data_IF_554061124336
#
_entry.id   IF_554061124336
#
_cell.length_a   1.000
_cell.length_b   1.000
_cell.length_c   1.000
_cell.angle_alpha   90.00
_cell.angle_beta   90.00
_cell.angle_gamma   90.00
#
_symmetry.space_group_name_H-M   'P 1'
#
loop_
_entity.id
_entity.type
_entity.pdbx_description
1 polymer ?
#
# COMPACT_ATOMS: atom_id res chain seq x y z
N UNK A 1 15.80 16.36 3.88
CA UNK A 1 16.33 14.90 3.94
C UNK A 1 15.14 13.81 4.40
N UNK A 2 14.36 14.45 5.78
CA UNK A 2 13.54 13.61 6.37
C UNK A 2 11.98 13.58 5.43
N UNK A 3 11.58 14.28 4.51
CA UNK A 3 10.42 13.90 3.32
C UNK A 3 11.26 13.42 2.37
N UNK A 4 12.10 13.26 2.24
CA UNK A 4 12.69 12.28 1.24
C UNK A 4 12.80 10.57 1.58
N UNK A 5 12.83 10.65 2.69
CA UNK A 5 13.39 9.43 3.46
C UNK A 5 11.56 8.75 3.80
N UNK A 6 10.90 9.51 4.38
CA UNK A 6 9.28 9.27 4.25
C UNK A 6 8.59 8.47 3.31
N UNK A 7 9.12 9.58 2.54
CA UNK A 7 8.34 9.04 0.86
C UNK A 7 8.59 7.58 0.25
N UNK A 8 10.16 7.16 0.28
CA UNK A 8 10.66 6.09 0.06
C UNK A 8 10.46 5.02 1.12
N UNK A 9 10.04 5.45 2.35
CA UNK A 9 9.57 4.40 3.24
C UNK A 9 7.99 3.85 2.51
N UNK A 10 7.13 4.98 2.59
CA UNK A 10 6.06 4.49 2.29
C UNK A 10 5.98 3.67 0.71
N UNK A 11 6.49 3.97 -0.10
CA UNK A 11 6.80 3.59 -2.09
C UNK A 11 7.52 1.76 -1.49
N UNK A 12 8.48 1.93 -0.54
CA UNK A 12 9.36 0.59 -0.75
C UNK A 12 9.90 -0.15 0.75
N UNK A 13 8.95 0.64 1.73
CA UNK A 13 9.29 -0.18 2.88
C UNK A 13 9.10 -1.47 3.26
N UNK A 14 9.12 -1.92 2.66
CA UNK A 14 9.69 -3.80 3.59
C UNK A 14 11.03 -4.21 4.11
N UNK A 15 10.10 -4.62 5.68
CA UNK A 15 10.57 -5.09 6.57
C UNK A 15 11.76 -6.47 6.23
N UNK A 16 12.58 -6.91 6.70
CA UNK A 16 13.26 -8.25 6.40
C UNK A 16 14.47 -8.24 5.70
N UNK A 17 15.29 -7.28 5.51
CA UNK A 17 16.24 -7.35 4.20
C UNK A 17 17.15 -8.54 4.22
N UNK A 18 17.35 -9.73 3.71
CA UNK A 18 18.58 -10.49 4.06
C UNK A 18 17.97 -11.02 5.31
N UNK A 19 16.67 -11.49 5.77
CA UNK A 19 16.20 -12.04 6.73
C UNK A 19 16.87 -11.65 8.07
N UNK A 20 16.93 -10.46 8.07
CA UNK A 20 17.31 -9.68 9.23
C UNK A 20 15.42 -8.68 9.47
N UNK A 21 14.69 -8.90 10.15
CA UNK A 21 13.85 -8.07 10.82
C UNK A 21 13.91 -6.38 10.95
N UNK A 22 14.92 -6.01 11.06
CA UNK A 22 15.37 -5.10 11.72
C UNK A 22 15.99 -4.05 10.53
N UNK A 23 16.16 -4.36 9.43
CA UNK A 23 16.84 -3.95 8.72
C UNK A 23 16.10 -3.46 6.81
N UNK A 24 15.90 -2.79 6.48
CA UNK A 24 15.32 -1.85 5.45
C UNK A 24 16.08 -2.33 4.18
N UNK A 25 15.64 -2.35 2.81
CA UNK A 25 16.45 -1.92 1.72
C UNK A 25 16.09 -0.85 1.25
N UNK A 26 16.57 0.34 1.01
CA UNK A 26 15.78 1.22 0.12
C UNK A 26 16.64 2.03 -1.15
N UNK A 27 16.31 1.54 -2.00
CA UNK A 27 17.14 1.56 -3.55
C UNK A 27 18.23 0.81 -2.98
N UNK A 28 19.74 1.53 -2.95
CA UNK A 28 21.07 0.84 -3.08
C UNK A 28 21.64 1.26 -1.89
N UNK A 29 20.41 1.44 -0.55
CA UNK A 29 21.14 1.62 1.01
C UNK A 29 20.92 0.26 1.49
N UNK A 30 21.15 -0.29 2.57
CA UNK A 30 20.59 -0.65 3.67
C UNK A 30 20.67 0.30 4.85
N UNK A 31 19.32 0.33 5.55
CA UNK A 31 18.85 1.11 7.09
C UNK A 31 18.73 0.07 8.21
N UNK A 32 18.94 0.21 9.22
CA UNK A 32 18.64 -0.38 10.46
C UNK A 32 17.31 0.47 11.21
N UNK A 33 16.21 -0.40 11.50
CA UNK A 33 14.73 0.84 12.01
C UNK A 33 14.87 0.06 13.58
N UNK A 34 13.98 1.21 14.11
CA UNK A 34 13.39 0.64 15.60
C UNK A 34 12.57 -0.34 15.52
N UNK A 35 12.76 -1.05 16.41
CA UNK A 35 11.21 -2.01 16.82
C UNK A 35 9.85 -1.46 16.71
N UNK A 36 9.79 -0.05 17.18
CA UNK A 36 8.81 0.92 17.17
C UNK A 36 8.27 1.06 15.20
N UNK A 37 9.42 1.44 14.64
CA UNK A 37 9.22 1.87 13.42
C UNK A 37 8.91 0.13 12.58
N UNK A 38 9.69 -0.74 12.37
CA UNK A 38 9.48 -2.04 11.94
C UNK A 38 7.80 -2.13 12.64
N UNK A 39 7.53 -2.26 13.85
CA UNK A 39 5.90 -2.44 14.21
C UNK A 39 4.90 -1.85 13.63
N UNK A 40 5.13 -0.14 13.45
CA UNK A 40 4.15 0.73 12.81
C UNK A 40 4.47 0.04 11.02
N UNK A 41 5.25 -0.26 10.00
CA UNK A 41 5.48 -0.82 8.99
C UNK A 41 4.50 -2.29 8.54
N UNK A 42 4.57 -2.84 9.93
CA UNK A 42 3.89 -4.23 9.81
C UNK A 42 2.75 -4.09 9.98
N UNK A 43 1.80 -3.18 10.36
CA UNK A 43 0.76 -2.76 10.62
C UNK A 43 0.29 -2.38 9.61
N UNK A 44 0.90 -1.22 9.26
CA UNK A 44 0.75 -0.47 7.53
C UNK A 44 0.37 -1.63 6.87
N UNK A 45 1.09 -2.68 6.76
CA UNK A 45 0.72 -3.51 5.61
C UNK A 45 0.16 -4.74 6.04
N UNK A 46 -0.51 -4.98 7.32
CA UNK A 46 -1.79 -5.86 7.74
C UNK A 46 -2.68 -4.83 6.82
N UNK A 47 -2.47 -3.66 7.97
CA UNK A 47 -3.92 -2.85 7.25
C UNK A 47 -4.31 -2.72 6.01
N UNK A 48 -3.50 -1.94 5.03
CA UNK A 48 -3.81 -2.31 3.52
C UNK A 48 -4.21 -3.80 3.27
N UNK A 49 -3.73 -4.79 3.78
CA UNK A 49 -4.01 -5.92 2.91
C UNK A 49 -5.51 -6.42 3.89
N UNK A 50 -6.02 -5.71 4.70
CA UNK A 50 -7.03 -6.15 4.84
C UNK A 50 -8.25 -4.98 4.22
N UNK A 51 -8.04 -3.68 3.87
CA UNK A 51 -8.09 -2.88 3.18
C UNK A 51 -8.90 -3.46 1.90
N UNK A 52 -7.87 -3.93 1.14
CA UNK A 52 -7.97 -4.42 -0.05
C UNK A 52 -8.81 -5.83 -0.39
N UNK A 53 -8.64 -6.60 0.80
CA UNK A 53 -9.76 -7.52 0.78
C UNK A 53 -10.73 -7.02 1.21
N UNK A 54 -11.15 -5.93 1.90
CA UNK A 54 -12.51 -5.66 1.94
C UNK A 54 -12.70 -5.17 1.37
N UNK A 55 -12.62 -3.80 0.36
CA UNK A 55 -12.69 -3.24 -0.40
C UNK A 55 -13.05 -4.14 -2.08
N UNK A 56 -12.23 -5.13 -2.16
CA UNK A 56 -12.72 -6.40 -3.00
C UNK A 56 -13.59 -7.06 -3.36
N UNK A 57 -14.18 -7.50 -1.59
CA UNK A 57 -15.47 -7.48 -1.79
C UNK A 57 -16.57 -6.96 -1.77
N UNK A 58 -16.70 -5.33 -1.47
CA UNK A 58 -17.24 -4.38 -1.69
C UNK A 58 -17.39 -4.09 -3.23
N UNK A 59 -16.01 -4.26 -3.84
CA UNK A 59 -16.47 -3.88 -5.68
C UNK A 59 -16.91 -5.24 -6.30
N UNK A 60 -16.70 -6.57 -5.98
CA UNK A 60 -17.39 -7.85 -6.47
C UNK A 60 -18.90 -7.88 -6.34
N UNK A 61 -19.36 -7.46 -4.77
CA UNK A 61 -20.59 -7.32 -4.65
C UNK A 61 -21.60 -6.17 -5.25
N UNK A 62 -20.95 -5.33 -5.49
CA UNK A 62 -21.40 -4.22 -6.17
C UNK A 62 -21.44 -4.65 -7.77
N UNK A 63 -20.39 -5.67 -8.41
CA UNK A 63 -20.49 -6.20 -9.72
C UNK A 63 -21.78 -7.15 -10.23
N UNK A 64 -21.87 -8.03 -8.77
CA UNK A 64 -22.63 -8.98 -8.77
C UNK A 64 -24.06 -8.40 -8.88
N UNK A 65 -24.29 -7.14 -8.35
CA UNK A 65 -25.84 -7.12 -8.22
C UNK A 65 -25.99 -6.25 -9.32
N UNK A 66 -25.20 -5.42 -9.77
CA UNK A 66 -25.61 -4.10 -10.80
C UNK A 66 -25.17 -4.57 -11.97
N UNK A 67 -24.42 -5.66 -12.16
CA UNK A 67 -23.98 -5.94 -13.47
C UNK A 67 -23.52 -7.47 -13.69
N UNK A 68 -24.53 -7.95 -13.05
CA UNK A 68 -24.38 -10.09 -13.52
C UNK A 68 -25.00 -10.00 -14.90
N UNK A 69 -24.56 -9.66 -16.11
CA UNK A 69 -24.73 -9.97 -17.49
C UNK A 69 -23.69 -10.88 -18.44
N UNK A 70 -24.40 -11.65 -18.47
CA UNK A 70 -24.06 -12.38 -19.44
C UNK A 70 -22.88 -11.61 -20.80
N UNK A 71 -21.42 -12.13 -20.66
CA UNK A 71 -20.78 -11.69 -21.69
C UNK A 71 -21.55 -11.14 -23.05
N UNK A 72 -22.00 -11.88 -23.45
CA UNK A 72 -22.89 -11.64 -24.66
C UNK A 72 -24.21 -10.99 -25.25
N UNK A 73 -24.70 -10.39 -23.87
CA UNK A 73 -25.89 -9.66 -23.89
C UNK A 73 -25.21 -8.19 -23.39
N UNK A 74 -24.26 -8.33 -22.56
CA UNK A 74 -23.57 -6.74 -22.48
C UNK A 74 -23.74 -5.48 -23.84
N UNK A 75 -24.17 -4.62 -23.67
CA UNK A 75 -24.01 -3.23 -23.93
C UNK A 75 -22.91 -2.98 -24.02
N UNK A 76 -22.46 -1.75 -25.21
CA UNK A 76 -21.49 -1.00 -25.02
C UNK A 76 -21.14 -0.07 -24.24
N UNK A 77 -22.51 0.44 -23.38
CA UNK A 77 -23.01 1.16 -22.45
C UNK A 77 -22.86 0.88 -21.03
N UNK A 78 -22.92 -0.53 -20.93
CA UNK A 78 -22.65 -1.86 -19.67
C UNK A 78 -21.32 -1.82 -19.52
N UNK A 79 -20.45 -1.93 -20.83
CA UNK A 79 -19.22 -2.27 -21.04
C UNK A 79 -18.39 -0.84 -20.28
N UNK A 80 -18.79 0.23 -20.71
CA UNK A 80 -17.99 1.23 -20.34
C UNK A 80 -18.72 1.57 -18.66
N UNK A 81 -19.67 1.69 -18.05
CA UNK A 81 -20.06 1.53 -16.49
C UNK A 81 -19.29 0.94 -15.96
N UNK A 82 -19.08 -0.49 -16.39
CA UNK A 82 -17.85 -1.61 -15.34
C UNK A 82 -16.89 -1.47 -15.58
N UNK A 83 -16.44 -0.65 -16.53
CA UNK A 83 -14.96 -0.34 -16.62
C UNK A 83 -14.97 1.05 -15.59
N UNK A 84 -15.84 2.12 -15.42
CA UNK A 84 -15.52 2.87 -15.13
C UNK A 84 -15.75 2.34 -12.95
N UNK A 85 -16.43 1.94 -12.61
CA UNK A 85 -16.66 1.12 -11.49
C UNK A 85 -15.12 0.41 -11.37
N UNK A 86 -14.54 -0.33 -12.14
CA UNK A 86 -13.02 -1.22 -12.07
C UNK A 86 -12.02 0.29 -12.18
N UNK A 87 -12.18 1.11 -12.72
CA UNK A 87 -11.21 2.50 -12.55
C UNK A 87 -11.46 3.53 -11.13
N UNK A 88 -12.56 3.20 -10.95
CA UNK A 88 -13.03 3.79 -9.47
C UNK A 88 -12.28 3.23 -8.08
N UNK A 89 -12.94 2.16 -8.27
CA UNK A 89 -11.77 1.09 -7.73
C UNK A 89 -10.65 0.95 -7.32
N UNK A 90 -9.65 1.04 -8.63
CA UNK A 90 -8.08 1.09 -8.47
C UNK A 90 -7.63 2.05 -7.64
N UNK A 91 -8.04 3.59 -8.05
CA UNK A 91 -8.13 4.94 -7.83
C UNK A 91 -8.23 4.62 -5.96
N UNK A 92 -9.87 4.08 -6.08
CA UNK A 92 -9.84 3.86 -4.52
C UNK A 92 -8.85 3.24 -3.43
N UNK A 93 -8.26 2.11 -4.15
CA UNK A 93 -7.03 1.40 -3.32
C UNK A 93 -5.56 1.98 -3.31
N UNK A 94 -5.68 2.97 -4.51
CA UNK A 94 -4.33 3.69 -4.58
C UNK A 94 -4.58 4.87 -3.17
N UNK A 95 -5.70 5.39 -3.30
CA UNK A 95 -5.64 6.56 -2.31
C UNK A 95 -5.24 5.81 -1.08
N UNK A 96 -6.13 4.39 -0.19
CA UNK A 96 -6.28 3.91 0.53
C UNK A 96 -4.54 3.94 0.85
N UNK A 97 -3.94 3.32 0.08
CA UNK A 97 -2.46 3.04 -0.02
C UNK A 97 -1.74 4.56 1.09
N UNK A 98 -1.85 5.35 0.11
CA UNK A 98 -1.17 6.61 0.53
C UNK A 98 -2.00 6.82 1.76
N UNK A 99 -3.34 7.12 2.12
CA UNK A 99 -3.96 7.32 3.27
C UNK A 99 -3.02 6.54 5.07
N UNK A 100 -3.21 5.45 4.72
CA UNK A 100 -3.00 4.26 5.38
C UNK A 100 -1.44 4.67 5.64
N UNK A 101 -0.65 4.83 4.71
CA UNK A 101 0.89 4.65 4.93
C UNK A 101 0.92 6.15 5.67
N UNK A 102 0.48 6.79 5.27
CA UNK A 102 0.81 8.43 5.87
C UNK A 102 0.28 8.94 7.18
N UNK A 103 -0.48 8.16 7.37
CA UNK A 103 -1.41 8.20 8.87
C UNK A 103 0.20 7.38 9.82
N UNK A 104 0.42 6.13 9.25
CA UNK A 104 1.43 5.16 10.46
C UNK A 104 2.95 5.42 10.00
N UNK A 105 3.23 6.04 9.14
CA UNK A 105 4.63 6.37 8.79
C UNK A 105 4.85 7.95 9.54
N UNK A 106 5.69 7.78 10.82
CA UNK A 106 5.79 9.65 11.33
C UNK A 106 6.06 10.15 10.73
N UNK A 107 5.93 11.28 10.45
CA UNK A 107 6.57 13.05 9.50
C UNK A 107 7.99 12.71 9.83
N UNK A 108 8.50 12.61 11.64
CA UNK A 108 9.53 13.27 11.58
C UNK A 108 10.22 11.95 11.51
N UNK A 109 10.91 11.32 11.36
CA UNK A 109 12.30 10.05 11.05
C UNK A 109 13.17 10.45 11.86
N UNK A 110 13.84 10.26 13.22
CA UNK A 110 14.59 10.10 13.84
C UNK A 110 16.10 9.68 13.54
N UNK A 111 17.47 9.43 14.08
CA UNK A 111 18.40 8.50 13.55
C UNK A 111 17.82 7.65 14.38
N UNK A 112 17.38 7.69 15.85
CA UNK A 112 17.07 6.48 16.36
C UNK A 112 16.04 5.60 15.82
N UNK A 113 15.26 6.01 15.22
CA UNK A 113 14.00 5.42 13.94
C UNK A 113 14.71 4.64 13.07
N UNK A 114 15.36 5.13 12.35
CA UNK A 114 16.55 4.89 11.17
C UNK A 114 18.00 5.26 10.84
N UNK A 115 18.40 4.06 10.72
CA UNK A 115 19.86 4.57 10.68
C UNK A 115 20.67 3.59 8.86
N UNK A 116 21.85 4.68 8.76
CA UNK A 116 22.05 3.74 7.41
C UNK A 116 23.49 2.96 8.02
N UNK A 117 23.12 1.53 7.46
CA UNK A 117 24.34 0.77 8.04
C UNK A 117 25.19 0.74 6.63
N UNK A 118 24.89 0.31 5.13
CA UNK A 118 25.50 0.04 3.92
C UNK A 118 25.01 0.80 3.11
N UNK A 119 25.76 1.48 1.86
CA UNK A 119 25.83 1.09 0.22
C UNK A 119 26.29 0.04 -0.10
N UNK A 120 24.96 -0.61 -1.14
CA UNK A 120 24.90 -1.87 -2.30
C UNK A 120 25.47 -1.30 -3.40
#
# INVERSE_FOLDING_TARGET
>A
MKNSMKKQLILNGVTGYKKNPNQIKIKDYVYEISDELRIRLKIKNILLFIEVLVSTFIYRYIMDKEYDIFYKEATLDQWKQGLGVTMFFMLTVVVLFFVTSYILIPNDLTEEDIRLIKEE
#
